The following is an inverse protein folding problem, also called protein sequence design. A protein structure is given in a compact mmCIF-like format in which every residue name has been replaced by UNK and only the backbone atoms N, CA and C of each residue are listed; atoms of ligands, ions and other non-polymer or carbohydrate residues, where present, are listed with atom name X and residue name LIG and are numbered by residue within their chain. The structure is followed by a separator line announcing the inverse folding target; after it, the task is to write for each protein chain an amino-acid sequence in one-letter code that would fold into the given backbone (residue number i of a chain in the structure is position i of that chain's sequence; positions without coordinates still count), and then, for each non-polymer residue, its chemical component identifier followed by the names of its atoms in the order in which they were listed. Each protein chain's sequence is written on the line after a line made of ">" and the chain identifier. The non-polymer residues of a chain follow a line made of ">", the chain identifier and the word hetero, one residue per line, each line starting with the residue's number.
data_IF_090983338511
#
_entry.id   IF_090983338511
#
_cell.length_a   1.000
_cell.length_b   1.000
_cell.length_c   1.000
_cell.angle_alpha   90.00
_cell.angle_beta   90.00
_cell.angle_gamma   90.00
#
_symmetry.space_group_name_H-M   'P 1'
#
loop_
_entity.id
_entity.type
_entity.pdbx_description
1 polymer ?
#
# COMPACT_ATOMS: atom_id res chain seq x y z
N UNK A 1 1.93 -23.77 10.02
CA UNK A 1 2.99 -23.51 8.87
C UNK A 1 3.83 -23.94 8.32
N UNK A 2 4.24 -25.05 8.96
CA UNK A 2 5.89 -25.63 8.59
C UNK A 2 5.07 -26.71 7.12
N UNK A 3 4.02 -27.21 7.44
CA UNK A 3 3.42 -28.11 6.13
C UNK A 3 3.23 -27.66 4.69
N UNK A 4 3.33 -26.59 4.48
CA UNK A 4 3.70 -25.35 3.32
C UNK A 4 5.28 -24.67 3.04
N UNK A 5 6.56 -24.75 4.02
CA UNK A 5 7.47 -24.60 3.83
C UNK A 5 8.06 -25.16 1.93
N UNK A 6 7.36 -26.69 1.81
CA UNK A 6 8.07 -26.86 0.56
C UNK A 6 7.43 -26.14 -0.99
N UNK A 7 6.38 -25.67 -0.53
CA UNK A 7 5.88 -24.80 -1.43
C UNK A 7 7.19 -22.73 -1.62
N UNK A 8 7.90 -22.99 -0.87
CA UNK A 8 8.31 -21.82 -0.81
C UNK A 8 10.20 -21.70 -0.75
N UNK A 9 10.43 -23.44 -0.75
CA UNK A 9 11.31 -23.15 -1.66
C UNK A 9 11.78 -23.43 -2.97
N UNK A 10 12.56 -22.76 -3.69
CA UNK A 10 12.88 -22.45 -5.37
C UNK A 10 12.81 -21.50 -6.00
N UNK A 11 11.71 -21.82 -6.54
CA UNK A 11 10.89 -20.33 -7.34
C UNK A 11 9.32 -20.34 -6.41
N UNK A 12 9.20 -20.47 -5.03
CA UNK A 12 7.94 -20.53 -5.10
C UNK A 12 8.18 -18.96 -4.38
N UNK A 13 6.77 -18.64 -3.93
CA UNK A 13 6.62 -17.09 -3.94
C UNK A 13 7.29 -16.47 -2.35
N UNK A 14 7.55 -15.16 -2.49
CA UNK A 14 7.85 -14.29 -1.75
C UNK A 14 6.48 -14.62 -0.31
N UNK A 15 6.57 -15.34 1.00
CA UNK A 15 5.19 -14.52 1.79
C UNK A 15 5.63 -13.66 2.47
N UNK A 16 4.59 -12.84 2.77
CA UNK A 16 4.47 -11.23 3.67
C UNK A 16 3.72 -11.85 4.09
N UNK A 17 3.52 -11.47 6.07
CA UNK A 17 2.62 -11.46 6.46
C UNK A 17 2.44 -10.22 7.56
N UNK A 18 1.32 -9.53 7.69
CA UNK A 18 0.94 -8.74 9.05
C UNK A 18 1.63 -9.42 10.33
N UNK A 19 1.72 -9.00 11.54
CA UNK A 19 2.36 -8.99 12.50
C UNK A 19 1.36 -10.15 13.52
N UNK A 20 -0.06 -10.01 12.87
CA UNK A 20 -1.05 -11.08 13.57
C UNK A 20 -0.97 -12.14 12.96
N UNK A 21 -0.52 -12.48 11.38
CA UNK A 21 -0.57 -13.57 10.67
C UNK A 21 -2.28 -13.72 10.18
N UNK A 22 -2.98 -12.58 10.03
CA UNK A 22 -4.09 -12.92 9.20
C UNK A 22 -4.20 -12.24 7.80
N UNK A 23 -3.33 -11.49 7.46
CA UNK A 23 -3.03 -11.46 6.18
C UNK A 23 -1.80 -11.66 5.49
N UNK A 24 -1.84 -12.53 4.31
CA UNK A 24 -0.95 -12.98 3.43
C UNK A 24 -0.63 -12.23 2.31
N UNK A 25 0.20 -12.01 1.95
CA UNK A 25 0.62 -11.48 0.52
C UNK A 25 1.82 -12.66 -0.09
N UNK A 26 1.21 -13.38 -1.36
CA UNK A 26 2.56 -14.50 -2.04
C UNK A 26 2.85 -13.53 -3.35
N UNK A 27 4.03 -12.83 -3.69
CA UNK A 27 4.90 -12.50 -4.59
C UNK A 27 5.48 -13.51 -4.92
N UNK A 28 5.51 -13.63 -6.85
CA UNK A 28 5.71 -14.44 -7.45
C UNK A 28 6.38 -13.44 -8.63
N UNK A 29 7.43 -14.04 -9.45
CA UNK A 29 8.26 -13.15 -10.17
C UNK A 29 7.54 -13.70 -11.45
N UNK A 30 7.12 -12.56 -12.33
CA UNK A 30 6.09 -12.43 -13.44
C UNK A 30 6.50 -11.53 -14.59
N UNK A 31 6.89 -11.51 -15.89
CA UNK A 31 6.53 -10.34 -16.71
C UNK A 31 5.43 -10.08 -17.45
N UNK A 32 4.25 -10.24 -16.60
CA UNK A 32 3.07 -10.13 -16.43
C UNK A 32 2.84 -8.44 -15.71
N UNK A 33 2.43 -7.46 -16.26
CA UNK A 33 2.45 -6.18 -15.30
C UNK A 33 1.03 -6.38 -14.66
N UNK A 34 0.64 -5.23 -13.85
CA UNK A 34 0.06 -5.23 -12.31
C UNK A 34 -1.65 -5.32 -13.08
N UNK A 35 -2.35 -6.53 -12.93
CA UNK A 35 -3.77 -6.63 -13.25
C UNK A 35 -4.87 -5.78 -12.85
N UNK A 36 -4.36 -5.08 -10.98
CA UNK A 36 -5.15 -4.09 -10.79
C UNK A 36 -4.65 -3.62 -9.43
N UNK A 37 -4.85 -2.90 -8.75
CA UNK A 37 -4.61 -2.28 -7.56
C UNK A 37 -5.09 -2.75 -6.24
N UNK A 38 -4.28 -2.98 -5.49
CA UNK A 38 -4.56 -3.58 -4.03
C UNK A 38 -4.59 -2.58 -2.99
N UNK A 39 -5.32 -2.16 -2.16
CA UNK A 39 -5.48 -0.60 -1.61
C UNK A 39 -5.86 -1.50 0.07
N UNK A 40 -4.90 -0.72 1.02
CA UNK A 40 -4.72 -0.95 2.40
C UNK A 40 -5.93 0.30 3.14
N UNK A 41 -6.87 -0.12 4.20
CA UNK A 41 -7.32 0.85 4.64
C UNK A 41 -6.21 1.72 5.96
N UNK A 42 -6.60 2.80 6.29
CA UNK A 42 -5.59 3.24 7.31
C UNK A 42 -6.45 4.51 8.02
N UNK A 43 -6.05 4.50 9.40
CA UNK A 43 -6.93 5.53 9.73
C UNK A 43 -6.19 6.92 9.25
N UNK A 44 -6.61 8.38 9.56
CA UNK A 44 -6.26 9.36 9.21
C UNK A 44 -4.56 9.89 9.18
N UNK A 45 -4.35 9.70 10.53
CA UNK A 45 -3.06 9.62 11.01
C UNK A 45 -2.23 8.58 10.37
N UNK A 46 -2.68 7.58 10.68
CA UNK A 46 -1.66 6.51 9.64
C UNK A 46 -1.33 6.86 8.36
N UNK A 47 -2.42 7.66 7.77
CA UNK A 47 -2.30 8.57 6.32
C UNK A 47 -1.31 9.09 5.59
N UNK A 48 -1.51 10.16 6.54
CA UNK A 48 -0.35 11.06 6.78
C UNK A 48 1.26 10.20 6.80
N UNK A 49 1.15 9.59 8.13
CA UNK A 49 2.76 9.26 7.95
C UNK A 49 2.83 8.06 6.92
N UNK A 50 2.20 7.50 6.12
CA UNK A 50 2.63 6.89 5.23
C UNK A 50 2.55 7.74 4.20
N UNK A 51 2.15 9.03 3.94
CA UNK A 51 2.91 10.20 2.45
C UNK A 51 3.75 10.75 3.35
N UNK A 52 3.86 10.87 4.07
CA UNK A 52 5.80 11.44 4.90
C UNK A 52 6.48 10.53 4.16
N UNK A 53 6.25 9.06 4.99
CA UNK A 53 7.36 8.06 4.29
C UNK A 53 7.64 7.89 2.94
N UNK A 54 6.20 7.54 2.03
CA UNK A 54 6.45 7.37 0.58
C UNK A 54 7.19 8.62 0.19
N UNK A 55 7.14 9.69 0.36
CA UNK A 55 8.06 10.91 0.00
C UNK A 55 9.23 10.35 0.47
N UNK A 56 9.63 10.27 1.69
CA UNK A 56 11.11 10.14 1.61
C UNK A 56 11.79 9.20 1.31
N UNK A 57 10.73 8.05 0.61
CA UNK A 57 11.31 6.90 0.26
C UNK A 57 11.76 7.44 -1.29
N UNK A 58 11.22 8.50 -1.81
CA UNK A 58 11.47 9.20 -3.35
C UNK A 58 10.13 8.01 -4.38
N UNK A 59 9.21 8.01 -3.64
CA UNK A 59 8.17 7.29 -4.16
C UNK A 59 6.95 8.17 -5.17
N UNK A 60 7.06 7.67 -6.42
CA UNK A 60 5.78 8.81 -6.78
C UNK A 60 4.51 8.53 -6.64
N UNK A 61 4.04 9.36 -5.67
CA UNK A 61 2.72 9.50 -4.99
C UNK A 61 1.59 9.99 -5.23
N UNK A 62 0.76 9.92 -6.14
CA UNK A 62 -0.28 10.61 -6.55
C UNK A 62 -1.22 11.39 -4.94
N UNK A 63 -1.74 12.01 -4.91
CA UNK A 63 -2.51 12.25 -3.74
C UNK A 63 -4.15 12.23 -4.51
N UNK A 64 -5.23 12.25 -3.78
CA UNK A 64 -6.51 11.65 -4.44
C UNK A 64 -7.56 12.22 -3.34
N UNK A 65 -8.40 13.44 -3.68
CA UNK A 65 -9.60 13.98 -2.54
C UNK A 65 -10.76 13.36 -3.76
N UNK A 66 -11.24 12.35 -3.03
CA UNK A 66 -12.68 11.61 -3.33
C UNK A 66 -13.93 12.20 -3.19
N UNK A 67 -13.69 13.16 -2.49
CA UNK A 67 -14.70 13.80 -1.43
C UNK A 67 -15.28 13.24 -0.21
N UNK A 68 -15.16 11.68 0.12
CA UNK A 68 -15.44 11.15 1.06
C UNK A 68 -14.55 10.45 1.82
N UNK A 69 -13.23 10.24 1.06
CA UNK A 69 -12.06 9.71 1.08
C UNK A 69 -10.53 10.28 0.95
N UNK A 70 -9.55 10.45 1.28
CA UNK A 70 -8.45 10.25 0.55
C UNK A 70 -7.61 9.03 0.44
N UNK A 71 -6.95 9.35 -1.00
CA UNK A 71 -5.96 8.18 -1.36
C UNK A 71 -5.11 8.75 -1.66
N UNK A 72 -3.59 7.56 -1.75
CA UNK A 72 -2.06 7.79 -2.04
C UNK A 72 -2.17 6.69 -2.74
N UNK A 73 -1.81 6.49 -4.61
CA UNK A 73 -1.79 6.10 -5.02
C UNK A 73 -0.66 6.25 -5.28
N UNK A 74 0.21 4.88 -5.40
CA UNK A 74 1.81 4.55 -6.09
C UNK A 74 2.01 3.42 -6.54
N UNK A 75 3.33 3.43 -7.37
CA UNK A 75 3.32 1.52 -7.91
C UNK A 75 4.78 1.28 -6.89
N UNK A 76 5.43 0.10 -6.69
CA UNK A 76 6.43 -0.65 -6.08
C UNK A 76 7.46 -0.43 -7.45
N UNK A 77 8.66 -1.17 -7.27
CA UNK A 77 9.72 -0.83 -8.22
C UNK A 77 9.35 -1.95 -9.52
N UNK A 78 8.65 -3.22 -8.66
CA UNK A 78 8.17 -3.66 -9.96
C UNK A 78 6.58 -3.46 -10.71
N UNK A 79 6.22 -2.11 -10.75
CA UNK A 79 5.29 -1.58 -11.13
C UNK A 79 3.78 -2.00 -10.68
N UNK A 80 3.85 -2.66 -9.83
CA UNK A 80 2.55 -2.62 -8.87
C UNK A 80 1.93 -1.70 -8.28
N UNK A 81 0.25 -2.00 -8.59
CA UNK A 81 -0.07 -0.58 -8.27
C UNK A 81 -0.63 -0.61 -7.02
N UNK A 82 -0.13 -0.08 -5.59
CA UNK A 82 -0.92 0.16 -4.40
C UNK A 82 -1.46 1.71 -4.45
N UNK A 83 -2.76 1.33 -3.47
CA UNK A 83 -3.32 2.09 -2.84
C UNK A 83 -3.61 2.26 -1.27
N UNK A 84 -2.86 3.69 -0.41
CA UNK A 84 -3.37 3.56 0.84
C UNK A 84 -4.50 4.30 1.13
N UNK A 85 -5.54 4.08 1.14
CA UNK A 85 -6.98 4.72 1.22
C UNK A 85 -7.57 5.48 3.21
N UNK A 86 -8.17 6.41 3.44
CA UNK A 86 -8.46 6.50 4.62
C UNK A 86 -10.01 7.17 4.33
N UNK A 87 -11.03 7.33 5.56
CA UNK A 87 -11.97 7.81 5.10
C UNK A 87 -12.22 9.02 6.87
N UNK A 88 -11.19 8.88 7.20
CA UNK A 88 -10.83 9.80 7.99
C UNK A 88 -10.73 11.94 7.18
N UNK A 89 -11.63 11.67 6.50
CA UNK A 89 -11.46 12.95 5.41
C UNK A 89 -11.22 14.04 5.99
N UNK A 90 -12.18 14.62 7.26
CA UNK A 90 -11.87 16.14 7.72
C UNK A 90 -10.07 16.28 8.98
N UNK A 91 -9.74 15.35 9.23
CA UNK A 91 -8.60 15.17 9.62
C UNK A 91 -7.88 15.10 8.78
N UNK A 92 -7.39 14.67 7.42
CA UNK A 92 -6.22 14.40 6.54
C UNK A 92 -6.38 15.59 5.83
N UNK A 93 -7.65 16.42 6.27
CA UNK A 93 -8.02 17.96 4.93
C UNK A 93 -7.58 19.03 6.24
N UNK A 94 -7.43 18.85 7.47
CA UNK A 94 -7.06 19.97 8.29
C UNK A 94 -5.65 20.03 8.62
N UNK A 95 -4.45 18.75 8.09
CA UNK A 95 -3.38 18.31 8.18
C UNK A 95 -2.62 18.95 6.63
N UNK A 96 -3.38 18.73 5.79
CA UNK A 96 -2.56 18.82 4.29
C UNK A 96 -2.89 20.74 3.91
N UNK A 97 -1.22 20.86 3.47
CA UNK A 97 -1.19 22.33 3.52
C UNK A 97 -2.45 22.89 2.16
N UNK A 98 -2.87 23.64 2.77
CA UNK A 98 -4.11 24.22 1.49
C UNK A 98 -2.86 24.97 0.82
N UNK A 99 -2.97 24.40 -0.82
CA UNK A 99 -2.13 25.03 -1.80
C UNK A 99 -2.34 27.39 -1.80
N UNK A 100 -1.00 27.71 -1.92
CA UNK A 100 -1.49 29.15 -2.08
C UNK A 100 -2.66 29.72 -2.84
#
# INVERSE_FOLDING_TARGET
>A
MEQYLPWAEGDGPLMLADAAGQVHLALFESDKGPASTIAFGASGMEFLRWKGHLDACGAEVALSDHDLSWSLYFSDPDGNRHEITTYDYDAVKASLPTEP
#
